data_IF_726286023725
#
_entry.id   IF_726286023725
#
_cell.length_a   1.000
_cell.length_b   1.000
_cell.length_c   1.000
_cell.angle_alpha   90.00
_cell.angle_beta   90.00
_cell.angle_gamma   90.00
#
_symmetry.space_group_name_H-M   'P 1'
#
loop_
_entity.id
_entity.type
_entity.pdbx_description
1 polymer ?
#
# COMPACT_ATOMS: atom_id res chain seq x y z
N UNK A 1 -13.35 7.78 20.33
CA UNK A 1 -12.98 6.66 19.45
C UNK A 1 -12.11 5.68 19.07
N UNK A 2 -10.79 5.84 19.72
CA UNK A 2 -9.45 4.68 19.51
C UNK A 2 -9.81 3.62 19.94
N UNK A 3 -10.55 3.95 21.35
CA UNK A 3 -10.99 2.46 21.59
C UNK A 3 -11.92 1.46 21.44
N UNK A 4 -12.91 1.97 20.60
CA UNK A 4 -13.90 1.34 19.25
C UNK A 4 -12.97 0.51 18.48
N UNK A 5 -12.24 1.21 17.91
CA UNK A 5 -10.90 0.60 16.14
C UNK A 5 -10.41 -0.79 17.46
N UNK A 6 -10.06 -0.64 18.46
CA UNK A 6 -8.96 -1.76 19.30
C UNK A 6 -9.72 -2.73 19.92
N UNK A 7 -10.93 -2.86 20.49
CA UNK A 7 -11.53 -3.44 20.69
C UNK A 7 -11.92 -4.56 19.44
N UNK A 8 -12.27 -4.11 18.32
CA UNK A 8 -12.78 -4.49 17.44
C UNK A 8 -12.11 -5.58 16.55
N UNK A 9 -11.05 -4.68 16.60
CA UNK A 9 -9.29 -5.69 15.55
C UNK A 9 -9.33 -6.76 16.76
N UNK A 10 -9.19 -6.77 18.25
CA UNK A 10 -8.68 -7.69 19.10
C UNK A 10 -10.02 -8.71 19.07
N UNK A 11 -11.46 -8.27 19.52
CA UNK A 11 -12.62 -9.41 18.96
C UNK A 11 -12.21 -9.96 18.21
N UNK A 12 -12.18 -9.13 16.66
CA UNK A 12 -11.65 -10.17 15.51
C UNK A 12 -10.17 -10.48 14.97
N UNK A 13 -9.72 -11.09 16.38
CA UNK A 13 -8.25 -11.59 16.13
C UNK A 13 -7.37 -11.08 14.47
N UNK A 14 -7.53 -10.02 14.63
CA UNK A 14 -6.81 -8.57 13.34
C UNK A 14 -5.35 -8.51 13.93
N UNK A 15 -4.42 -9.17 13.38
CA UNK A 15 -2.97 -8.86 13.88
C UNK A 15 -2.54 -7.71 13.14
N UNK A 16 -2.06 -6.50 13.67
CA UNK A 16 -1.68 -5.45 13.39
C UNK A 16 -0.53 -5.38 12.75
N UNK A 17 0.32 -5.13 11.41
CA UNK A 17 1.63 -4.63 11.00
C UNK A 17 2.21 -3.60 12.17
N UNK A 18 3.56 -3.83 12.30
CA UNK A 18 4.34 -2.48 13.13
C UNK A 18 5.14 -1.88 11.72
N UNK A 19 4.07 -0.93 11.68
CA UNK A 19 4.39 0.41 10.60
C UNK A 19 5.10 1.09 11.25
N UNK A 20 6.20 1.65 10.88
CA UNK A 20 7.22 2.66 10.81
C UNK A 20 6.30 4.01 10.44
N UNK A 21 6.23 5.02 11.02
CA UNK A 21 5.47 6.40 11.00
C UNK A 21 6.13 6.97 10.07
N UNK A 22 5.32 7.62 8.84
CA UNK A 22 5.80 8.59 7.78
C UNK A 22 6.78 7.76 6.74
N UNK A 23 5.82 6.43 6.98
CA UNK A 23 6.77 5.78 5.33
C UNK A 23 5.43 5.11 4.36
N UNK A 24 5.19 6.47 3.55
CA UNK A 24 4.01 6.06 2.62
C UNK A 24 4.44 5.29 1.50
N UNK A 25 5.85 5.31 1.41
CA UNK A 25 6.96 4.32 0.60
C UNK A 25 6.37 2.88 0.58
N UNK A 26 6.20 2.86 2.05
CA UNK A 26 5.76 1.16 2.35
C UNK A 26 4.36 0.86 2.21
N UNK A 27 3.64 1.77 1.87
CA UNK A 27 2.37 1.14 1.40
C UNK A 27 1.79 0.74 0.40
N UNK A 28 1.25 -0.58 0.17
CA UNK A 28 1.15 -1.42 -0.94
C UNK A 28 0.42 -0.65 -1.56
N UNK A 29 -0.64 0.16 -1.12
CA UNK A 29 -1.96 0.36 -1.90
C UNK A 29 -1.86 1.90 -2.67
N UNK A 30 -0.76 2.67 -1.97
CA UNK A 30 -0.45 3.85 -2.84
C UNK A 30 0.29 3.43 -4.20
N UNK A 31 1.25 2.44 -4.41
CA UNK A 31 1.44 1.56 -5.54
C UNK A 31 0.35 1.00 -6.39
N UNK A 32 -0.37 0.44 -5.62
CA UNK A 32 -1.36 -0.19 -6.43
C UNK A 32 -2.72 1.28 -7.03
N UNK A 33 -2.45 2.48 -6.22
CA UNK A 33 -3.09 3.56 -6.74
C UNK A 33 -2.38 3.68 -8.02
N UNK A 34 -1.47 3.98 -8.02
CA UNK A 34 -0.31 4.10 -9.22
C UNK A 34 -0.32 3.24 -10.65
N UNK A 35 -0.16 2.18 -10.47
CA UNK A 35 -0.90 1.15 -10.97
C UNK A 35 -2.37 1.17 -11.81
N UNK A 36 -3.03 1.72 -11.13
CA UNK A 36 -4.45 1.60 -11.94
C UNK A 36 -4.76 2.88 -12.18
N UNK A 37 -3.64 4.17 -11.94
CA UNK A 37 -3.86 5.60 -12.39
C UNK A 37 -3.09 5.83 -13.91
N UNK A 38 -1.89 5.12 -14.02
CA UNK A 38 -1.64 4.43 -14.92
C UNK A 38 -2.15 3.70 -15.79
N UNK A 39 -2.68 2.73 -15.94
CA UNK A 39 -4.04 2.14 -16.85
C UNK A 39 -5.08 2.83 -16.93
N UNK A 40 -5.86 3.81 -16.00
CA UNK A 40 -6.57 4.61 -16.64
C UNK A 40 -6.03 5.79 -17.33
N UNK A 41 -5.06 5.79 -17.37
CA UNK A 41 -4.07 6.99 -18.25
C UNK A 41 -3.98 6.59 -20.10
N UNK A 42 -3.76 5.07 -19.65
CA UNK A 42 -3.75 4.40 -21.19
C UNK A 42 -4.76 4.17 -21.82
N UNK A 43 -5.91 4.52 -21.44
CA UNK A 43 -7.38 3.62 -21.81
C UNK A 43 -7.68 4.82 -23.29
N UNK A 44 -8.14 4.31 -24.43
CA UNK A 44 -7.82 4.89 -25.74
C UNK A 44 -9.15 5.77 -25.60
N UNK A 45 -10.25 5.66 -24.67
CA UNK A 45 -10.98 6.36 -24.44
C UNK A 45 -11.02 7.45 -23.05
N UNK A 46 -10.47 8.51 -23.21
CA UNK A 46 -10.05 9.42 -22.01
C UNK A 46 -11.71 9.60 -21.68
N UNK A 47 -11.95 9.75 -20.03
CA UNK A 47 -13.19 10.06 -19.33
C UNK A 47 -13.66 11.42 -19.79
N UNK A 48 -14.97 11.40 -20.43
CA UNK A 48 -15.70 12.74 -20.52
C UNK A 48 -16.17 13.53 -19.80
N UNK A 49 -16.57 12.86 -18.58
CA UNK A 49 -17.41 13.39 -17.09
C UNK A 49 -16.90 12.56 -16.24
N UNK A 50 -16.90 13.35 -15.23
CA UNK A 50 -16.78 13.05 -13.72
C UNK A 50 -17.19 11.46 -12.97
N UNK A 51 -18.22 10.69 -14.07
CA UNK A 51 -18.97 10.22 -13.71
C UNK A 51 -18.42 8.63 -14.13
N UNK A 52 -17.38 8.49 -15.09
CA UNK A 52 -16.98 7.90 -16.06
C UNK A 52 -15.62 7.34 -15.15
N UNK A 53 -14.64 7.97 -14.65
CA UNK A 53 -13.59 7.11 -13.88
C UNK A 53 -14.54 6.61 -12.52
N UNK A 54 -15.08 7.12 -12.01
CA UNK A 54 -15.50 5.75 -10.92
C UNK A 54 -15.83 4.47 -11.55
N UNK A 55 -16.22 4.20 -12.78
CA UNK A 55 -16.91 2.96 -13.21
C UNK A 55 -15.37 2.16 -13.90
N UNK A 56 -14.92 3.55 -14.65
CA UNK A 56 -13.30 2.93 -15.22
C UNK A 56 -12.48 2.28 -14.39
N UNK A 57 -12.43 3.44 -13.04
CA UNK A 57 -11.72 2.55 -11.82
C UNK A 57 -11.95 1.09 -11.72
N UNK A 58 -13.19 0.51 -11.71
CA UNK A 58 -13.45 0.15 -11.11
C UNK A 58 -13.62 -1.44 -11.95
N UNK A 59 -13.53 -1.17 -13.35
CA UNK A 59 -12.85 -2.03 -14.54
C UNK A 59 -11.82 -2.27 -14.30
N UNK A 60 -11.03 -1.54 -14.12
CA UNK A 60 -9.94 -1.56 -14.53
C UNK A 60 -9.06 -2.76 -13.33
N UNK A 61 -9.69 -2.01 -11.63
CA UNK A 61 -9.46 -2.95 -10.70
C UNK A 61 -9.32 -4.25 -10.80
N UNK A 62 -10.65 -4.86 -11.40
CA UNK A 62 -10.82 -5.97 -11.49
C UNK A 62 -10.25 -6.52 -12.47
N UNK A 63 -9.65 -6.15 -13.48
CA UNK A 63 -8.75 -7.32 -14.64
C UNK A 63 -7.43 -7.06 -13.73
N UNK A 64 -6.83 -6.22 -12.53
CA UNK A 64 -5.43 -6.00 -12.22
C UNK A 64 -5.29 -7.39 -12.33
N UNK A 65 -3.91 -7.36 -12.45
CA UNK A 65 -3.18 -9.25 -12.04
C UNK A 65 -3.38 -9.14 -10.75
N UNK A 66 -3.51 -10.42 -10.16
CA UNK A 66 -2.99 -10.71 -8.70
C UNK A 66 -1.55 -11.15 -8.62
N UNK A 67 -0.95 -11.59 -9.87
CA UNK A 67 0.67 -10.98 -9.91
C UNK A 67 1.36 -9.95 -9.28
N UNK A 68 0.40 -8.86 -9.81
CA UNK A 68 1.15 -7.37 -9.98
C UNK A 68 1.00 -7.05 -8.55
N UNK A 69 -0.24 -7.36 -7.50
CA UNK A 69 -0.34 -7.11 -6.51
C UNK A 69 0.69 -7.92 -5.42
N UNK A 70 0.59 -9.37 -5.58
CA UNK A 70 1.56 -10.05 -4.62
C UNK A 70 3.28 -9.29 -5.09
N UNK A 71 3.37 -9.26 -6.23
CA UNK A 71 4.82 -8.37 -6.46
C UNK A 71 4.78 -7.49 -4.99
N UNK A 72 3.82 -6.07 -5.50
CA UNK A 72 3.76 -5.35 -5.08
C UNK A 72 3.79 -5.67 -3.21
N UNK A 73 2.92 -6.38 -2.54
CA UNK A 73 3.17 -7.11 -1.23
C UNK A 73 4.80 -7.22 -1.20
N UNK A 74 5.13 -8.00 -1.81
CA UNK A 74 6.76 -8.77 -1.73
C UNK A 74 7.19 -7.67 -1.51
N UNK A 75 7.82 -6.54 -2.53
CA UNK A 75 8.54 -5.48 -2.44
C UNK A 75 8.23 -4.41 -0.81
N UNK A 76 7.57 -4.35 -0.36
CA UNK A 76 7.35 -4.48 1.09
C UNK A 76 8.00 -4.99 1.89
N UNK A 77 7.78 -6.44 2.32
CA UNK A 77 8.55 -6.92 2.77
C UNK A 77 10.12 -6.89 2.73
N UNK A 78 10.70 -7.04 1.90
CA UNK A 78 11.81 -6.22 1.09
C UNK A 78 12.24 -5.27 1.80
N UNK A 79 11.70 -4.55 1.46
CA UNK A 79 12.16 -2.74 1.93
C UNK A 79 11.87 -2.75 3.42
N UNK A 80 10.92 -3.19 4.32
CA UNK A 80 10.33 -2.92 5.76
C UNK A 80 11.78 -4.14 7.05
N UNK A 81 12.58 -5.03 6.04
CA UNK A 81 13.64 -5.83 6.61
C UNK A 81 15.15 -4.51 6.23
N UNK A 82 14.97 -4.12 4.88
CA UNK A 82 15.86 -3.00 4.84
C UNK A 82 15.80 -2.00 6.16
N UNK A 83 14.87 -1.24 6.00
CA UNK A 83 14.42 -0.34 6.69
C UNK A 83 14.88 -0.39 8.65
N UNK A 84 14.15 -1.79 8.79
CA UNK A 84 14.86 -2.20 10.06
C UNK A 84 16.36 -2.55 10.38
N UNK A 85 16.86 -3.02 9.43
CA UNK A 85 18.37 -3.07 9.29
C UNK A 85 19.11 -2.08 9.18
N UNK A 86 19.06 -0.83 8.30
CA UNK A 86 19.00 0.65 8.37
C UNK A 86 19.45 1.32 10.20
N UNK A 87 17.59 1.05 10.91
CA UNK A 87 18.02 1.89 12.16
C UNK A 87 18.71 1.48 12.86
N UNK A 88 19.03 -0.33 12.90
CA UNK A 88 20.18 -1.13 14.13
C UNK A 88 21.40 -0.56 14.00
N UNK A 89 21.87 -0.28 12.47
CA UNK A 89 22.82 0.12 12.00
C UNK A 89 23.54 1.70 12.59
N UNK A 90 22.23 2.49 12.63
CA UNK A 90 22.34 3.80 12.92
C UNK A 90 22.47 3.95 14.20
N UNK A 91 21.26 2.80 15.11
CA UNK A 91 21.86 3.37 16.54
C UNK A 91 23.06 2.58 17.33
N UNK A 92 23.33 1.14 16.71
CA UNK A 92 24.88 1.31 16.75
C UNK A 92 26.13 2.08 16.32
N UNK A 93 26.28 2.99 15.40
CA UNK A 93 27.19 4.61 14.69
C UNK A 93 26.63 5.29 15.75
N UNK A 94 25.76 5.48 16.48
CA UNK A 94 25.67 6.59 17.35
C UNK A 94 25.93 6.40 19.12
N UNK A 95 26.58 5.19 19.28
CA UNK A 95 26.56 4.48 20.72
C UNK A 95 28.52 4.36 20.61
N UNK A 96 28.98 4.80 19.64
CA UNK A 96 30.30 4.67 19.70
C UNK A 96 31.10 6.40 19.41
#
# INVERSE_FOLDING_TARGET
MKMVITQYLDDHHIELLSWPVFSPDLNPIEHAWDELDRHIRLRPVVPRTAQEPAADLKEEWRVLPQVTLRRLIQSMHGASKHASQQREVIHRTNLL
#
